data_IF_005070099645
#
_entry.id   IF_005070099645
#
_cell.length_a   1.000
_cell.length_b   1.000
_cell.length_c   1.000
_cell.angle_alpha   90.00
_cell.angle_beta   90.00
_cell.angle_gamma   90.00
#
_symmetry.space_group_name_H-M   'P 1'
#
loop_
_entity.id
_entity.type
_entity.pdbx_description
1 polymer ?
#
# COMPACT_ATOMS: atom_id res chain seq x y z
N UNK A 1 -1.27 -6.66 -6.85
CA UNK A 1 0.06 -6.35 -8.26
C UNK A 1 -1.04 -6.54 -9.37
N UNK A 2 -0.98 -5.53 -10.18
CA UNK A 2 -1.33 -5.77 -11.82
C UNK A 2 -0.99 -6.78 -12.50
N UNK A 3 -1.51 -7.26 -13.56
CA UNK A 3 -1.14 -8.30 -14.21
C UNK A 3 -0.74 -9.93 -13.49
N UNK A 4 -1.41 -9.98 -12.35
CA UNK A 4 -1.00 -11.34 -11.42
C UNK A 4 -2.24 -12.04 -11.45
N UNK A 5 -3.78 -11.47 -10.88
CA UNK A 5 -4.98 -12.37 -10.36
C UNK A 5 -5.99 -11.51 -11.78
N UNK A 6 -6.59 -12.98 -11.91
CA UNK A 6 -7.76 -12.98 -13.12
C UNK A 6 -8.42 -13.59 -12.59
N UNK A 7 -9.78 -13.64 -12.94
CA UNK A 7 -11.22 -14.04 -12.96
C UNK A 7 -11.19 -14.85 -13.83
N UNK A 8 -12.18 -16.09 -13.73
CA UNK A 8 -12.77 -17.26 -14.77
C UNK A 8 -12.67 -16.70 -16.02
N UNK A 9 -13.15 -15.68 -16.09
CA UNK A 9 -13.44 -14.74 -17.59
C UNK A 9 -12.29 -14.59 -18.36
N UNK A 10 -10.85 -14.04 -17.83
CA UNK A 10 -9.59 -13.55 -17.84
C UNK A 10 -9.52 -11.93 -17.94
N UNK A 11 -10.77 -11.53 -16.94
CA UNK A 11 -10.37 -10.12 -16.33
C UNK A 11 -9.50 -9.95 -15.70
N UNK A 12 -8.84 -9.36 -15.80
CA UNK A 12 -7.95 -8.72 -14.45
C UNK A 12 -8.32 -8.18 -13.89
N UNK A 13 -7.54 -8.44 -12.20
CA UNK A 13 -8.41 -7.63 -11.35
C UNK A 13 -8.30 -6.18 -11.22
N UNK A 14 -7.72 -5.49 -11.62
CA UNK A 14 -7.26 -3.90 -11.04
C UNK A 14 -8.12 -3.64 -11.83
N UNK A 15 -8.39 -4.21 -13.42
CA UNK A 15 -9.51 -3.75 -13.77
C UNK A 15 -10.98 -3.52 -13.63
N UNK A 16 -11.10 -4.54 -12.65
CA UNK A 16 -12.69 -4.64 -11.90
C UNK A 16 -12.22 -3.82 -10.90
N UNK A 17 -11.16 -3.20 -10.45
CA UNK A 17 -11.20 -1.57 -9.46
C UNK A 17 -11.23 -1.00 -10.57
N UNK A 18 -10.79 -0.35 -11.35
CA UNK A 18 -10.94 1.20 -12.30
C UNK A 18 -12.24 0.89 -12.33
N UNK A 19 -13.10 -0.10 -12.81
CA UNK A 19 -14.83 0.25 -13.22
C UNK A 19 -15.50 0.20 -12.40
N UNK A 20 -15.16 0.00 -10.72
CA UNK A 20 -15.90 0.23 -9.79
C UNK A 20 -15.06 1.93 -9.34
N UNK A 21 -14.59 2.01 -9.58
CA UNK A 21 -14.04 3.72 -9.66
C UNK A 21 -14.54 4.68 -10.95
N UNK A 22 -15.36 4.24 -11.85
CA UNK A 22 -15.70 4.80 -12.86
C UNK A 22 -14.94 5.38 -13.83
N UNK A 23 -13.55 4.62 -14.23
CA UNK A 23 -12.88 4.27 -15.15
C UNK A 23 -12.94 3.68 -16.51
N UNK A 24 -14.08 3.46 -16.95
CA UNK A 24 -14.36 2.74 -18.07
C UNK A 24 -13.68 2.06 -19.33
N UNK A 25 -12.88 3.05 -19.16
CA UNK A 25 -11.65 3.03 -20.95
C UNK A 25 -10.69 2.48 -20.23
N UNK A 26 -9.89 2.50 -19.22
CA UNK A 26 -8.79 1.74 -19.37
C UNK A 26 -8.59 0.53 -18.56
N UNK A 27 -8.07 -0.49 -19.89
CA UNK A 27 -7.94 -1.83 -19.91
C UNK A 27 -6.17 -1.93 -19.20
N UNK A 28 -6.15 -2.52 -18.25
CA UNK A 28 -4.91 -2.52 -17.88
C UNK A 28 -3.68 -3.58 -19.02
N UNK A 29 -3.16 -2.77 -19.66
CA UNK A 29 -2.21 -3.13 -20.16
C UNK A 29 -0.88 -3.92 -19.55
N UNK A 30 -0.65 -4.02 -18.65
CA UNK A 30 0.89 -3.84 -17.75
C UNK A 30 1.26 -3.43 -17.60
N UNK A 31 1.49 -2.08 -17.92
CA UNK A 31 2.48 -0.65 -17.75
C UNK A 31 2.03 0.27 -17.37
N UNK A 32 0.72 0.59 -17.45
CA UNK A 32 -0.04 1.91 -17.08
C UNK A 32 -0.58 1.52 -15.67
N UNK A 33 -0.41 2.49 -14.75
CA UNK A 33 -1.09 2.41 -13.33
C UNK A 33 -2.13 3.52 -13.51
N UNK A 34 -3.13 3.07 -12.97
CA UNK A 34 -4.25 4.08 -12.78
C UNK A 34 -3.93 5.40 -11.94
N UNK A 35 -3.77 6.52 -12.02
CA UNK A 35 -3.82 7.35 -11.41
C UNK A 35 -5.04 8.43 -11.30
N UNK A 36 -5.30 8.50 -9.91
CA UNK A 36 -6.50 9.61 -9.77
C UNK A 36 -6.64 10.35 -10.12
N UNK A 37 -5.02 11.38 -10.23
CA UNK A 37 -5.74 12.61 -10.63
C UNK A 37 -6.12 12.48 -12.46
N UNK A 38 -6.12 11.43 -13.02
CA UNK A 38 -6.22 11.49 -14.32
C UNK A 38 -7.95 10.90 -14.66
N UNK A 39 -8.62 11.26 -13.63
CA UNK A 39 -9.94 11.09 -13.01
C UNK A 39 -10.55 11.97 -13.37
N UNK A 40 -10.07 13.33 -13.87
CA UNK A 40 -10.90 14.89 -14.04
C UNK A 40 -10.77 15.58 -12.93
N UNK A 41 -10.64 14.95 -12.06
CA UNK A 41 -10.83 15.77 -10.33
C UNK A 41 -10.11 16.94 -10.36
N UNK A 42 -10.62 18.12 -10.26
CA UNK A 42 -9.78 19.40 -9.96
C UNK A 42 -8.90 19.25 -8.36
N UNK A 43 -7.85 18.92 -8.74
CA UNK A 43 -7.30 19.17 -7.32
C UNK A 43 -7.07 20.58 -6.62
N UNK A 44 -7.34 21.75 -7.48
CA UNK A 44 -7.27 22.89 -6.73
C UNK A 44 -9.46 23.21 -6.12
N UNK A 45 -10.22 22.78 -6.81
CA UNK A 45 -11.19 22.80 -6.05
C UNK A 45 -11.34 21.69 -4.60
N UNK A 46 -10.82 20.36 -4.80
CA UNK A 46 -10.78 19.71 -3.55
C UNK A 46 -9.82 20.31 -2.59
N UNK A 47 -8.69 21.09 -3.14
CA UNK A 47 -8.17 21.61 -2.15
C UNK A 47 -9.03 22.65 -1.85
N UNK A 48 -9.56 23.44 -1.79
CA UNK A 48 -10.50 24.70 -1.63
C UNK A 48 -11.22 24.40 -0.86
N UNK A 49 -12.28 23.33 -0.83
CA UNK A 49 -13.23 22.71 -0.42
C UNK A 49 -12.65 22.14 0.86
N UNK A 50 -11.64 21.43 1.13
CA UNK A 50 -10.87 20.57 2.45
C UNK A 50 -10.37 21.81 3.26
N UNK A 51 -9.73 23.10 2.52
CA UNK A 51 -9.38 24.10 3.70
C UNK A 51 -10.77 25.03 4.13
N UNK A 52 -11.72 24.97 3.68
CA UNK A 52 -13.04 25.64 3.79
C UNK A 52 -13.55 24.25 5.08
N UNK A 53 -13.61 23.23 4.52
CA UNK A 53 -14.39 22.24 5.85
C UNK A 53 -13.55 22.28 7.26
N UNK A 54 -11.70 22.27 6.78
CA UNK A 54 -10.80 22.27 8.26
C UNK A 54 -11.03 23.01 8.63
N UNK A 55 -11.34 24.55 7.90
CA UNK A 55 -11.45 26.21 8.86
C UNK A 55 -12.47 26.41 9.79
N UNK A 56 -13.96 25.72 9.40
CA UNK A 56 -15.21 25.20 10.16
C UNK A 56 -14.99 24.74 11.43
N UNK A 57 -13.92 23.85 11.31
CA UNK A 57 -13.51 23.21 12.35
C UNK A 57 -12.32 23.75 13.63
N UNK A 58 -12.18 24.91 13.22
CA UNK A 58 -11.11 25.57 13.82
C UNK A 58 -9.41 24.87 12.94
N UNK A 59 -9.23 24.51 12.33
CA UNK A 59 -7.99 24.27 11.95
C UNK A 59 -7.51 25.27 11.34
N UNK A 60 -5.79 26.05 11.15
CA UNK A 60 -5.19 27.06 11.06
C UNK A 60 -4.20 25.81 9.86
N UNK A 61 -3.73 27.08 8.34
CA UNK A 61 -2.84 26.61 7.38
C UNK A 61 -1.29 26.96 7.51
N UNK A 62 -0.25 26.48 7.55
CA UNK A 62 -0.45 25.05 6.69
C UNK A 62 -1.02 24.01 7.61
N UNK A 63 -1.39 22.92 7.44
CA UNK A 63 -1.44 21.30 8.21
C UNK A 63 -0.14 20.92 8.27
N UNK A 64 0.68 20.69 9.22
CA UNK A 64 1.91 19.66 9.61
C UNK A 64 1.90 18.36 9.45
N UNK A 65 1.81 17.52 8.22
CA UNK A 65 1.86 15.93 8.27
C UNK A 65 3.32 15.83 8.76
N UNK A 66 3.06 14.77 9.69
CA UNK A 66 4.40 14.13 10.37
C UNK A 66 5.08 12.67 9.46
N UNK A 67 6.03 12.80 8.89
CA UNK A 67 6.42 11.22 8.27
C UNK A 67 8.21 11.16 9.29
N UNK A 68 7.91 9.71 9.44
CA UNK A 68 9.42 9.60 9.90
C UNK A 68 10.24 8.44 9.57
N UNK A 69 11.87 8.74 9.02
CA UNK A 69 12.17 7.68 8.81
C UNK A 69 13.48 7.14 9.71
N UNK A 70 14.43 6.08 9.64
CA UNK A 70 15.23 5.66 10.35
C UNK A 70 16.71 6.53 10.11
N UNK A 71 17.05 6.93 11.67
CA UNK A 71 18.27 8.01 11.47
C UNK A 71 19.44 7.33 10.89
N UNK A 72 19.91 7.71 9.73
CA UNK A 72 21.01 7.38 9.27
C UNK A 72 20.87 6.37 7.77
N UNK A 73 19.51 6.72 7.60
CA UNK A 73 18.98 5.92 6.25
C UNK A 73 18.77 6.84 5.18
N UNK A 74 19.96 6.76 4.40
CA UNK A 74 20.11 7.78 3.16
C UNK A 74 18.93 7.60 2.33
N UNK A 75 18.60 6.32 1.88
CA UNK A 75 17.71 5.89 1.15
C UNK A 75 16.40 6.25 1.17
N UNK A 76 15.67 6.37 2.56
CA UNK A 76 14.79 6.29 2.98
C UNK A 76 14.45 8.06 3.09
N UNK A 77 15.55 8.72 3.50
CA UNK A 77 15.71 10.06 3.66
C UNK A 77 15.35 10.72 1.79
N UNK A 78 16.04 10.22 0.60
CA UNK A 78 15.53 10.56 -0.30
C UNK A 78 14.31 10.07 -1.07
N UNK A 79 13.98 9.03 -0.64
CA UNK A 79 12.23 8.88 -0.74
C UNK A 79 11.74 9.70 -0.10
N UNK A 80 11.78 10.07 1.21
CA UNK A 80 10.80 11.21 2.03
C UNK A 80 10.91 12.10 1.44
N UNK A 81 11.83 13.18 0.67
CA UNK A 81 12.04 14.17 0.13
C UNK A 81 11.48 14.11 -1.17
N UNK A 82 11.63 13.14 -1.71
CA UNK A 82 10.92 13.23 -3.15
C UNK A 82 9.15 13.34 -2.76
N UNK A 83 8.51 12.40 -1.43
CA UNK A 83 7.56 12.44 -1.30
C UNK A 83 6.91 14.03 -0.81
N UNK A 84 8.00 14.52 0.36
CA UNK A 84 7.61 15.79 0.27
C UNK A 84 7.46 16.84 -0.91
N UNK A 85 8.62 16.61 -1.95
CA UNK A 85 8.06 17.46 -2.96
C UNK A 85 6.86 17.35 -3.37
N UNK A 86 6.19 16.25 -3.62
CA UNK A 86 5.16 16.08 -4.11
C UNK A 86 3.89 16.34 -3.37
N UNK A 87 4.00 16.84 -2.21
CA UNK A 87 3.13 17.22 -1.43
C UNK A 87 3.21 18.65 -1.78
N UNK A 88 4.20 19.43 -1.93
CA UNK A 88 4.38 20.77 -2.25
C UNK A 88 3.98 20.91 -3.56
N UNK A 89 4.28 19.75 -4.34
CA UNK A 89 3.79 20.15 -5.79
C UNK A 89 2.60 20.09 -6.09
N UNK A 90 1.91 19.32 -5.63
CA UNK A 90 0.54 18.75 -5.41
C UNK A 90 -0.47 19.69 -4.94
N UNK A 91 -0.44 19.88 -3.76
CA UNK A 91 -0.85 20.68 -2.48
C UNK A 91 -0.93 21.88 -2.32
N UNK A 92 0.90 22.32 -2.27
CA UNK A 92 0.93 23.29 -1.93
C UNK A 92 1.58 23.70 -0.70
N UNK A 93 2.92 24.44 -0.49
CA UNK A 93 3.04 24.68 1.00
C UNK A 93 1.95 25.57 1.73
N UNK A 94 1.11 26.11 1.20
CA UNK A 94 0.22 27.08 1.65
C UNK A 94 -1.08 26.02 2.43
N UNK A 95 -1.07 24.96 2.39
CA UNK A 95 -2.42 23.99 2.58
C UNK A 95 -1.53 22.72 3.99
N UNK A 96 -0.85 21.88 3.19
CA UNK A 96 -0.09 21.04 3.69
C UNK A 96 1.32 21.10 3.63
N UNK A 97 1.95 21.11 4.72
CA UNK A 97 3.64 20.65 5.03
C UNK A 97 3.64 19.51 5.32
N UNK A 98 4.90 18.24 4.82
CA UNK A 98 5.44 17.43 5.00
C UNK A 98 6.68 17.35 5.94
N UNK A 99 6.71 17.18 7.23
CA UNK A 99 7.82 17.11 8.41
C UNK A 99 8.39 15.78 8.06
N UNK A 100 9.53 15.81 7.84
CA UNK A 100 10.51 14.64 8.31
C UNK A 100 10.85 14.62 9.73
N UNK A 101 10.55 13.92 10.28
CA UNK A 101 11.54 13.17 11.32
C UNK A 101 12.02 12.09 11.66
N UNK A 102 12.94 11.66 12.90
CA UNK A 102 13.81 10.49 12.88
C UNK A 102 13.51 9.76 14.04
N UNK A 103 13.51 8.17 13.56
CA UNK A 103 13.58 7.59 14.70
C UNK A 103 15.08 6.50 14.32
N UNK A 104 15.53 5.77 16.04
CA UNK A 104 16.67 5.74 15.92
C UNK A 104 17.28 4.43 16.06
N UNK A 105 16.09 3.33 16.57
CA UNK A 105 15.84 2.22 16.40
C UNK A 105 14.88 1.35 16.62
N UNK A 106 13.37 1.91 16.66
CA UNK A 106 12.29 0.87 16.39
C UNK A 106 11.56 1.58 15.31
N UNK A 107 10.68 1.53 14.65
CA UNK A 107 9.79 2.51 14.19
C UNK A 107 8.37 2.65 15.09
N UNK A 108 8.02 1.31 14.94
CA UNK A 108 7.10 1.00 16.23
C UNK A 108 6.85 1.09 17.67
N UNK A 109 7.66 1.06 18.14
CA UNK A 109 7.92 1.85 19.66
C UNK A 109 8.20 3.57 19.47
N UNK A 110 8.92 3.77 18.85
CA UNK A 110 9.61 5.57 18.75
C UNK A 110 8.68 6.22 18.06
N UNK A 111 7.77 5.50 17.20
CA UNK A 111 6.99 6.28 16.61
C UNK A 111 5.17 5.88 16.37
N UNK A 112 4.68 4.55 16.03
CA UNK A 112 3.86 4.23 15.84
C UNK A 112 3.05 4.00 16.78
N UNK A 113 3.85 3.26 18.17
CA UNK A 113 2.73 3.34 19.22
C UNK A 113 2.65 4.46 20.11
N UNK A 114 3.81 5.56 19.96
CA UNK A 114 3.20 6.59 20.62
C UNK A 114 2.07 7.77 19.95
N UNK A 115 2.00 7.47 18.70
CA UNK A 115 1.04 7.93 17.62
C UNK A 115 1.97 9.19 17.57
N UNK A 116 3.08 9.75 17.10
CA UNK A 116 3.71 10.58 16.54
C UNK A 116 3.67 11.14 14.55
N UNK A 117 3.45 10.12 14.19
CA UNK A 117 2.78 10.04 12.77
C UNK A 117 1.46 10.64 12.31
N UNK A 118 1.45 11.38 11.51
CA UNK A 118 0.59 11.78 10.27
C UNK A 118 0.38 10.50 9.56
N UNK A 119 1.87 10.37 8.53
CA UNK A 119 1.50 9.10 7.49
C UNK A 119 2.31 8.51 7.97
N UNK A 120 2.14 6.85 8.01
CA UNK A 120 3.02 5.65 8.16
C UNK A 120 3.31 4.83 7.06
N UNK A 121 4.32 5.13 6.38
CA UNK A 121 5.07 4.00 4.91
C UNK A 121 4.84 2.52 5.90
N UNK A 122 4.41 1.44 5.09
CA UNK A 122 4.15 0.03 5.85
C UNK A 122 3.94 -0.60 4.52
N UNK A 123 3.97 -2.25 4.79
CA UNK A 123 3.97 -3.07 3.98
C UNK A 123 3.33 -4.62 4.21
N UNK A 124 2.68 -5.25 3.60
CA UNK A 124 2.47 -6.58 4.06
C UNK A 124 2.69 -7.36 2.49
N UNK A 125 3.10 -8.66 3.11
CA UNK A 125 3.14 -9.35 2.63
C UNK A 125 2.42 -10.49 2.39
N UNK A 126 1.72 -10.83 1.22
CA UNK A 126 0.18 -12.13 1.80
C UNK A 126 0.76 -13.41 2.23
N UNK A 127 -0.37 -13.68 2.94
CA UNK A 127 0.37 -15.38 3.13
C UNK A 127 -0.25 -16.20 2.61
N UNK A 128 -1.60 -15.47 1.69
CA UNK A 128 -2.43 -16.56 0.38
C UNK A 128 -2.48 -16.00 -0.12
N UNK A 129 -3.36 -16.13 -1.57
CA UNK A 129 -3.67 -15.81 -2.57
C UNK A 129 -5.22 -15.35 -2.65
N UNK A 130 -5.59 -14.59 -1.73
CA UNK A 130 -7.11 -14.09 -1.76
C UNK A 130 -7.01 -12.32 -1.68
N UNK A 131 -7.79 -11.25 -2.57
CA UNK A 131 -7.66 -10.08 -1.58
C UNK A 131 -8.22 -10.03 -0.27
N UNK A 132 -8.64 -10.52 0.38
CA UNK A 132 -8.99 -10.32 1.91
C UNK A 132 -7.45 -10.31 2.80
N UNK A 133 -6.68 -11.01 2.62
CA UNK A 133 -5.34 -10.73 2.92
C UNK A 133 -4.71 -9.36 3.14
N UNK A 134 -5.02 -8.65 1.58
CA UNK A 134 -4.76 -7.50 1.80
C UNK A 134 -5.78 -6.17 2.28
N UNK A 135 -6.93 -6.48 2.45
CA UNK A 135 -7.90 -5.57 2.61
C UNK A 135 -8.55 -5.68 3.59
N UNK A 136 -8.43 -7.02 4.23
CA UNK A 136 -8.85 -7.20 6.07
C UNK A 136 -8.04 -6.29 6.67
N UNK A 137 -6.54 -6.14 6.46
CA UNK A 137 -6.00 -5.43 7.98
C UNK A 137 -6.18 -3.51 7.67
N UNK A 138 -7.38 -3.34 7.15
CA UNK A 138 -7.96 -1.95 6.84
C UNK A 138 -9.45 -1.94 7.58
N UNK A 139 -9.87 -2.74 7.50
CA UNK A 139 -11.41 -3.14 8.45
C UNK A 139 -11.37 -2.92 9.68
N UNK A 140 -12.68 -1.80 10.06
CA UNK A 140 -12.60 -2.08 11.67
C UNK A 140 -13.07 -3.61 12.11
N UNK A 141 -12.84 -3.40 13.50
CA UNK A 141 -13.04 -4.52 14.16
C UNK A 141 -13.07 -6.46 14.04
N UNK A 142 -12.07 -6.53 13.04
CA UNK A 142 -11.64 -7.86 12.84
C UNK A 142 -10.42 -8.32 13.33
N UNK A 143 -10.07 -9.60 13.87
CA UNK A 143 -9.08 -10.02 14.22
C UNK A 143 -7.90 -9.95 13.47
N UNK A 144 -8.15 -9.74 11.94
CA UNK A 144 -6.86 -9.21 10.91
C UNK A 144 -6.88 -8.14 10.52
N UNK A 145 -7.58 -6.93 11.72
CA UNK A 145 -7.43 -5.95 11.46
C UNK A 145 -5.94 -5.15 11.79
N UNK A 146 -5.14 -5.42 11.28
CA UNK A 146 -3.63 -5.00 12.28
C UNK A 146 -3.40 -3.85 11.28
N UNK A 147 -3.58 -3.24 10.60
CA UNK A 147 -3.21 -1.81 10.29
C UNK A 147 -4.06 -0.68 10.59
N UNK A 148 -5.54 -1.02 10.29
CA UNK A 148 -6.80 0.01 10.81
C UNK A 148 -6.41 -0.07 12.46
N UNK A 149 -6.48 -1.11 13.52
CA UNK A 149 -6.41 -1.48 14.62
C UNK A 149 -4.78 -0.69 15.32
N UNK A 150 -3.63 -0.23 14.50
CA UNK A 150 -2.05 -0.72 14.97
C UNK A 150 -1.32 0.81 14.32
N UNK A 151 -2.09 1.41 12.95
CA UNK A 151 -1.05 2.22 12.09
C UNK A 151 -2.36 3.36 11.87
N UNK A 152 -3.12 3.54 11.60
CA UNK A 152 -4.45 4.43 11.65
C UNK A 152 -4.67 5.02 13.24
N UNK A 153 -5.46 5.81 12.78
CA UNK A 153 -5.44 6.85 13.93
C UNK A 153 -7.66 6.60 14.59
N UNK A 154 -8.18 5.60 13.46
CA UNK A 154 -9.39 5.01 13.44
C UNK A 154 -10.15 4.03 14.45
N UNK A 155 -8.91 3.63 15.35
CA UNK A 155 -9.15 3.10 16.03
C UNK A 155 -9.38 3.70 17.43
N UNK A 156 -8.86 4.76 17.66
CA UNK A 156 -9.20 5.74 18.53
C UNK A 156 -10.41 6.56 18.12
N UNK A 157 -10.97 6.84 17.01
CA UNK A 157 -12.07 7.81 16.34
C UNK A 157 -13.06 6.88 16.94
N UNK A 158 -12.65 5.77 16.43
CA UNK A 158 -14.23 4.87 16.83
C UNK A 158 -14.98 4.81 18.10
N UNK A 159 -13.07 4.77 19.35
CA UNK A 159 -14.03 4.29 20.64
C UNK A 159 -14.52 6.19 20.96
N UNK A 160 -14.37 7.31 20.32
CA UNK A 160 -14.95 8.39 20.77
C UNK A 160 -14.86 8.68 19.90
N UNK A 161 -15.93 9.09 18.64
CA UNK A 161 -16.01 9.91 17.59
C UNK A 161 -16.02 10.87 17.78
N UNK A 162 -15.46 12.59 17.71
CA UNK A 162 -15.90 13.80 17.17
C UNK A 162 -16.78 14.06 16.33
N UNK A 163 -17.96 14.56 16.38
CA UNK A 163 -19.01 14.90 15.21
C UNK A 163 -17.84 15.26 13.63
N UNK A 164 -17.01 15.88 14.19
CA UNK A 164 -16.44 16.02 12.63
C UNK A 164 -15.40 14.48 11.75
N UNK A 165 -15.74 14.05 12.60
CA UNK A 165 -14.82 12.42 12.41
C UNK A 165 -16.20 11.44 12.22
N UNK A 166 -17.15 11.84 12.13
CA UNK A 166 -18.64 10.95 11.68
C UNK A 166 -18.44 10.27 10.20
N UNK A 167 -18.17 11.41 9.50
CA UNK A 167 -17.73 10.74 8.08
C UNK A 167 -16.73 10.28 7.56
N UNK A 168 -15.84 10.26 8.23
CA UNK A 168 -14.35 9.06 8.38
C UNK A 168 -14.94 8.09 8.85
N UNK A 169 -15.50 7.68 10.22
CA UNK A 169 -16.16 6.89 10.38
C UNK A 169 -17.04 6.01 9.94
N UNK A 170 -17.98 6.57 9.04
CA UNK A 170 -19.41 5.95 8.56
C UNK A 170 -18.43 5.45 6.70
N UNK A 171 -17.05 6.35 6.43
CA UNK A 171 -16.43 5.27 5.15
C UNK A 171 -15.42 4.32 5.41
N UNK A 172 -15.04 3.98 6.84
CA UNK A 172 -14.52 3.03 6.98
C UNK A 172 -15.39 1.89 7.69
N UNK A 173 -16.73 2.17 7.61
CA UNK A 173 -17.56 1.27 7.85
C UNK A 173 -18.52 0.84 6.80
N UNK A 174 -18.47 1.35 5.89
CA UNK A 174 -19.06 1.09 4.64
C UNK A 174 -17.76 0.28 3.50
N UNK A 175 -16.68 0.50 3.87
CA UNK A 175 -15.53 -0.18 3.30
C UNK A 175 -15.26 -1.58 3.90
N UNK A 176 -15.34 -1.58 5.68
CA UNK A 176 -15.52 -3.16 6.41
C UNK A 176 -16.97 -3.79 5.77
N UNK A 177 -18.42 -3.24 5.99
CA UNK A 177 -19.08 -4.37 5.71
C UNK A 177 -19.05 -4.31 3.61
N UNK A 178 -18.77 -3.81 3.01
CA UNK A 178 -18.06 -4.47 1.51
C UNK A 178 -17.26 -5.36 1.80
N UNK A 179 -16.33 -5.43 2.82
CA UNK A 179 -14.97 -6.58 2.70
C UNK A 179 -15.54 -7.93 3.78
N UNK A 180 -16.87 -7.53 4.52
CA UNK A 180 -17.22 -8.61 5.32
C UNK A 180 -18.32 -9.40 4.07
N UNK A 181 -18.64 -8.26 3.40
CA UNK A 181 -20.01 -8.93 2.01
C UNK A 181 -18.87 -10.08 1.06
N UNK A 182 -17.78 -10.10 0.90
CA UNK A 182 -17.00 -10.41 -0.16
C UNK A 182 -16.59 -11.15 0.42
N UNK A 183 -16.20 -11.58 1.92
CA UNK A 183 -15.70 -12.59 2.31
C UNK A 183 -16.73 -13.71 2.41
N UNK A 184 -18.10 -13.64 2.59
CA UNK A 184 -19.19 -14.47 2.62
C UNK A 184 -19.10 -15.00 1.43
N UNK A 185 -18.71 -14.81 0.01
CA UNK A 185 -18.88 -15.14 -0.68
C UNK A 185 -17.89 -16.22 -1.03
N UNK A 186 -17.89 -17.78 -0.86
CA UNK A 186 -17.07 -18.74 -0.81
C UNK A 186 -16.92 -19.99 -2.11
N UNK A 187 -17.29 -19.67 -2.91
CA UNK A 187 -17.90 -21.01 -3.91
C UNK A 187 -17.98 -19.99 -5.52
N UNK A 188 -18.23 -19.03 -5.64
CA UNK A 188 -18.19 -18.18 -6.48
C UNK A 188 -16.96 -17.18 -6.84
N UNK A 189 -15.73 -17.95 -7.76
CA UNK A 189 -14.56 -16.84 -7.97
C UNK A 189 -14.73 -15.43 -8.24
N UNK A 190 -15.62 -15.56 -9.16
CA UNK A 190 -15.99 -14.08 -10.50
C UNK A 190 -16.71 -13.00 -9.32
N UNK A 191 -17.97 -14.02 -8.96
CA UNK A 191 -18.44 -12.95 -7.99
C UNK A 191 -17.95 -12.56 -6.88
N UNK A 192 -16.77 -13.40 -5.95
CA UNK A 192 -15.80 -12.79 -5.03
C UNK A 192 -15.06 -11.69 -5.40
N UNK A 193 -14.26 -12.01 -6.42
CA UNK A 193 -13.15 -10.95 -7.02
C UNK A 193 -13.95 -9.35 -7.38
N UNK A 194 -15.21 -9.96 -7.84
CA UNK A 194 -16.22 -8.49 -8.43
C UNK A 194 -16.45 -7.82 -6.84
N UNK A 195 -16.98 -8.28 -5.77
CA UNK A 195 -17.27 -7.69 -4.45
C UNK A 195 -15.96 -6.91 -3.84
N UNK A 196 -14.48 -7.71 -3.86
CA UNK A 196 -13.56 -7.23 -3.27
C UNK A 196 -13.13 -6.18 -4.16
N UNK A 197 -13.40 -5.51 -5.63
CA UNK A 197 -12.94 -4.83 -6.24
C UNK A 197 -13.82 -3.89 -6.14
N UNK A 198 -15.15 -4.31 -5.55
CA UNK A 198 -15.81 -2.81 -5.23
C UNK A 198 -15.39 -2.20 -3.99
N UNK A 199 -15.08 -3.20 -2.81
CA UNK A 199 -14.70 -2.95 -1.63
C UNK A 199 -13.46 -1.71 -1.57
N UNK A 200 -12.51 -2.11 -2.82
CA UNK A 200 -11.03 -1.69 -2.39
C UNK A 200 -11.34 -0.46 -3.63
N UNK A 201 -12.08 -0.27 -4.07
CA UNK A 201 -12.83 1.08 -4.97
C UNK A 201 -12.81 2.24 -3.52
N UNK A 202 -13.80 1.63 -2.70
CA UNK A 202 -14.12 2.52 -1.79
C UNK A 202 -13.29 2.88 -0.64
N UNK A 203 -12.05 2.02 -0.66
CA UNK A 203 -10.97 2.75 -0.01
C UNK A 203 -10.39 3.08 -0.74
N UNK A 204 -9.86 2.98 -1.66
CA UNK A 204 -9.06 4.09 -2.90
C UNK A 204 -9.86 5.44 -2.93
N UNK A 205 -11.55 5.30 -3.73
CA UNK A 205 -12.06 6.86 -3.10
C UNK A 205 -12.09 7.56 -2.41
N UNK A 206 -12.15 6.72 -0.95
CA UNK A 206 -12.70 7.60 0.40
C UNK A 206 -10.82 7.58 0.53
N UNK A 207 -9.48 7.45 0.51
CA UNK A 207 -8.95 7.90 0.37
C UNK A 207 -7.91 6.93 1.72
N UNK A 208 -8.50 5.92 2.18
CA UNK A 208 -8.38 5.54 3.54
C UNK A 208 -6.48 4.80 3.47
N UNK A 209 -6.70 4.22 2.22
CA UNK A 209 -5.11 3.42 2.35
C UNK A 209 -4.40 3.95 0.33
N UNK A 210 -3.22 4.38 1.11
CA UNK A 210 -2.23 4.97 -0.49
C UNK A 210 -1.57 3.93 -0.94
N UNK A 211 -1.64 3.02 -1.99
CA UNK A 211 -0.84 1.96 -2.16
C UNK A 211 0.34 2.86 -3.02
N UNK A 212 1.57 2.88 -2.70
CA UNK A 212 2.60 3.52 -3.19
C UNK A 212 3.42 2.78 -4.22
N UNK A 213 3.98 1.39 -3.73
CA UNK A 213 4.83 0.74 -4.40
C UNK A 213 4.68 -0.81 -4.20
N UNK A 214 5.48 -1.22 -5.18
CA UNK A 214 5.30 -3.25 -4.84
C UNK A 214 6.79 -3.33 -4.44
N UNK A 215 7.26 -3.48 -3.70
CA UNK A 215 9.07 -4.16 -3.54
C UNK A 215 9.10 -5.70 -4.41
N UNK A 216 10.03 -5.64 -4.76
CA UNK A 216 11.00 -6.74 -5.71
C UNK A 216 11.82 -6.87 -5.15
N UNK A 217 11.64 -8.16 -4.69
CA UNK A 217 13.36 -8.60 -4.05
C UNK A 217 14.09 -9.61 -5.31
N UNK A 218 15.27 -8.90 -5.03
CA UNK A 218 16.31 -10.26 -5.87
C UNK A 218 17.26 -10.84 -4.94
N UNK A 219 17.91 -11.70 -5.49
CA UNK A 219 18.47 -12.47 -4.32
C UNK A 219 19.49 -13.52 -5.49
N UNK A 220 20.59 -13.80 -5.46
CA UNK A 220 21.37 -14.21 -5.91
C UNK A 220 22.03 -15.35 -4.96
N UNK A 221 21.47 -16.93 -5.11
CA UNK A 221 21.28 -17.77 -4.36
C UNK A 221 22.66 -18.92 -4.84
N UNK A 222 23.27 -19.77 -4.39
CA UNK A 222 23.98 -21.09 -4.31
C UNK A 222 23.41 -22.22 -4.61
N UNK A 223 21.65 -22.19 -4.05
CA UNK A 223 20.44 -23.37 -4.08
C UNK A 223 20.55 -24.10 -5.59
N UNK A 224 20.89 -25.24 -5.58
CA UNK A 224 20.06 -25.92 -6.86
C UNK A 224 18.32 -25.37 -7.34
N UNK A 225 18.24 -24.93 -8.52
CA UNK A 225 16.78 -24.30 -9.01
C UNK A 225 16.00 -25.49 -8.79
N UNK A 226 16.21 -26.96 -8.85
CA UNK A 226 15.16 -27.86 -9.35
C UNK A 226 15.05 -28.73 -7.97
N UNK A 227 15.78 -28.01 -6.78
CA UNK A 227 15.12 -28.02 -5.39
C UNK A 227 14.91 -27.00 -4.77
N UNK A 228 14.71 -26.06 -5.44
CA UNK A 228 13.84 -25.39 -4.76
C UNK A 228 12.25 -25.13 -5.00
N UNK A 229 11.72 -25.26 -3.56
CA UNK A 229 9.86 -24.90 -3.76
C UNK A 229 9.71 -23.59 -3.30
N UNK A 230 9.36 -22.53 -4.68
CA UNK A 230 9.17 -21.23 -4.10
C UNK A 230 7.99 -21.50 -4.00
N UNK A 231 7.25 -20.84 -2.60
CA UNK A 231 6.30 -20.44 -2.10
C UNK A 231 5.30 -18.76 -2.85
N UNK A 232 4.47 -18.63 -3.24
CA UNK A 232 3.69 -17.74 -3.50
C UNK A 232 3.87 -16.38 -2.21
N UNK A 233 3.21 -17.42 -1.60
CA UNK A 233 2.77 -16.53 -0.28
C UNK A 233 3.43 -16.83 0.92
N UNK A 234 3.42 -16.07 2.12
CA UNK A 234 3.70 -16.71 3.81
C UNK A 234 4.97 -15.58 3.39
N UNK A 235 5.09 -15.33 4.98
CA UNK A 235 6.89 -14.93 5.18
C UNK A 235 7.86 -15.30 4.78
N UNK A 236 7.92 -16.85 4.48
CA UNK A 236 9.30 -17.16 3.43
C UNK A 236 8.56 -17.39 2.39
N UNK A 237 9.16 -17.03 1.52
CA UNK A 237 9.07 -16.94 -0.28
C UNK A 237 9.49 -18.48 -0.56
N UNK A 238 10.38 -19.07 0.03
CA UNK A 238 11.35 -20.11 -0.02
C UNK A 238 11.44 -21.51 0.79
N UNK A 239 10.71 -22.74 0.16
CA UNK A 239 10.72 -23.66 1.39
C UNK A 239 11.68 -24.48 1.30
N UNK A 240 12.61 -24.66 2.42
CA UNK A 240 14.37 -24.93 2.37
C UNK A 240 14.33 -26.02 2.28
N UNK A 241 13.46 -27.27 3.45
CA UNK A 241 13.00 -28.51 3.50
C UNK A 241 13.83 -29.48 2.63
N UNK A 242 13.38 -29.34 1.24
CA UNK A 242 14.77 -30.00 0.19
C UNK A 242 15.75 -29.31 -0.49
N UNK A 243 16.52 -28.65 0.15
CA UNK A 243 17.29 -27.21 -0.64
C UNK A 243 18.66 -28.23 -1.05
N UNK A 244 18.92 -28.20 -1.99
CA UNK A 244 20.13 -29.07 -1.95
C UNK A 244 21.55 -27.61 -2.33
N UNK A 245 22.34 -27.49 -2.03
CA UNK A 245 23.37 -26.84 -2.46
C UNK A 245 24.07 -27.29 -3.98
N UNK A 246 24.51 -26.31 -5.37
CA UNK A 246 25.04 -27.13 -6.51
C UNK A 246 26.32 -27.82 -6.13
N UNK A 247 26.48 -28.65 -6.38
CA UNK A 247 27.85 -29.18 -6.15
C UNK A 247 28.54 -28.82 -7.15
N UNK A 248 29.65 -28.34 -7.26
CA UNK A 248 30.64 -27.07 -7.67
C UNK A 248 31.03 -25.98 -7.09
N UNK A 249 32.01 -25.37 -7.85
CA UNK A 249 32.79 -24.23 -6.68
C UNK A 249 32.05 -23.06 -6.90
N UNK A 250 30.63 -22.74 -6.53
CA UNK A 250 30.01 -21.38 -6.71
C UNK A 250 29.68 -20.67 -8.05
N UNK A 251 29.93 -19.29 -7.30
CA UNK A 251 29.77 -18.54 -9.17
C UNK A 251 30.82 -18.69 -9.62
N UNK A 252 31.18 -18.89 -10.85
CA UNK A 252 32.10 -18.00 -11.37
C UNK A 252 32.44 -16.36 -11.45
N UNK A 253 33.43 -15.91 -11.28
CA UNK A 253 33.58 -14.33 -11.14
C UNK A 253 33.03 -13.68 -12.22
N UNK A 254 32.87 -14.38 -13.34
CA UNK A 254 31.96 -13.77 -14.55
C UNK A 254 30.75 -14.06 -14.24
N UNK A 255 30.11 -14.72 -14.00
CA UNK A 255 28.56 -15.03 -13.33
C UNK A 255 28.33 -13.82 -12.57
N UNK A 256 29.42 -13.79 -11.79
CA UNK A 256 28.86 -12.58 -10.38
C UNK A 256 29.12 -11.23 -11.05
N UNK A 257 30.18 -10.78 -11.60
CA UNK A 257 30.29 -9.63 -12.34
C UNK A 257 29.13 -9.70 -13.43
N UNK A 258 28.58 -10.00 -14.07
CA UNK A 258 27.38 -10.58 -15.19
C UNK A 258 26.45 -9.87 -14.74
N UNK A 259 25.67 -10.62 -13.10
CA UNK A 259 24.75 -10.16 -12.57
C UNK A 259 25.08 -8.85 -11.39
N UNK A 260 25.96 -8.65 -10.71
CA UNK A 260 26.30 -7.14 -10.61
C UNK A 260 26.28 -5.84 -11.44
N UNK A 261 26.46 -6.14 -12.92
CA UNK A 261 26.15 -5.48 -13.71
C UNK A 261 25.17 -5.19 -14.34
N UNK A 262 24.40 -6.14 -14.31
CA UNK A 262 22.74 -6.59 -14.10
C UNK A 262 21.80 -5.56 -13.36
N UNK A 263 22.05 -6.00 -12.11
CA UNK A 263 21.44 -5.54 -11.05
C UNK A 263 21.95 -4.03 -11.10
N UNK A 264 23.02 -3.43 -10.92
CA UNK A 264 23.65 -1.58 -11.29
C UNK A 264 22.69 -1.27 -12.20
N UNK A 265 22.28 -1.71 -13.81
CA UNK A 265 22.17 -1.23 -14.44
C UNK A 265 20.36 -1.26 -14.16
N UNK A 266 19.60 -2.26 -13.50
CA UNK A 266 18.20 -2.09 -12.90
C UNK A 266 18.09 -1.36 -12.12
N UNK A 267 19.23 -1.06 -11.17
CA UNK A 267 18.85 0.03 -9.63
C UNK A 267 19.14 1.47 -10.36
N UNK A 268 19.35 1.89 -11.40
CA UNK A 268 19.93 3.33 -12.41
C UNK A 268 18.86 3.41 -13.22
N UNK A 269 17.69 2.60 -13.83
CA UNK A 269 16.60 2.94 -14.61
C UNK A 269 15.53 3.32 -13.76
#
# INVERSE_FOLDING_TARGET
MPGVCYNTKGEEYTTLVAKEMGFDSQSYDGKTMIRLRDNGGDIADLKKQAMEELSAIGVTFPVHCHHYIKSGDTTALDTATVLKQCFSDSLGDDFVVLDIGTYVSSLYKEVRNVQLHSILQNGWGADFGDPVNFLGQEVLSDDNAYYAQTTSWIAAVEKDPQDYQKDLLADYQEFTDLVTEAKAIVTDTDARYAAFAKAEASMLNNALCIPCLYEVLWCLTHVNEYTKINAMYGPCNYKAVNWETRQGDGYTTEEYEAFSAAFNAATKA
#
